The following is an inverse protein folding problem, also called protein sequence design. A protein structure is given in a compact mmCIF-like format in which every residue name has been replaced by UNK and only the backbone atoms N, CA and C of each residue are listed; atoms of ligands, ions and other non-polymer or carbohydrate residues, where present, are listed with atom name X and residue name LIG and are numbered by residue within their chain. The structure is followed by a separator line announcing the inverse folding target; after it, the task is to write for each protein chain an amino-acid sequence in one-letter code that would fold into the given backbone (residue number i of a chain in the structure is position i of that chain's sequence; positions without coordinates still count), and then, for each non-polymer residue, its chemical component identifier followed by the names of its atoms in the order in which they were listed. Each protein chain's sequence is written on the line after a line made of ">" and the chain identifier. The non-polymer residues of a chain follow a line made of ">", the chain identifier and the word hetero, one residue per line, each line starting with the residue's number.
data_IF_997896536718
#
_entry.id   IF_997896536718
#
_cell.length_a   1.000
_cell.length_b   1.000
_cell.length_c   1.000
_cell.angle_alpha   90.00
_cell.angle_beta   90.00
_cell.angle_gamma   90.00
#
_symmetry.space_group_name_H-M   'P 1'
#
loop_
_entity.id
_entity.type
_entity.pdbx_description
1 polymer ?
#
# COMPACT_ATOMS: atom_id res chain seq x y z
N UNK A 1 15.13 2.53 -10.30
CA UNK A 1 13.97 1.90 -10.15
C UNK A 1 13.08 3.39 -9.60
N UNK A 2 13.78 4.50 -8.73
CA UNK A 2 13.16 5.41 -7.83
C UNK A 2 12.76 6.82 -7.79
N UNK A 3 13.20 7.53 -8.82
CA UNK A 3 12.96 8.95 -9.54
C UNK A 3 11.64 9.21 -9.38
N UNK A 4 10.85 8.92 -9.43
CA UNK A 4 9.32 8.96 -9.81
C UNK A 4 8.70 9.66 -8.27
N UNK A 5 8.51 9.06 -7.45
CA UNK A 5 8.34 8.73 -6.60
C UNK A 5 8.92 10.07 -5.26
N UNK A 6 10.26 10.07 -5.79
CA UNK A 6 11.37 11.39 -5.32
C UNK A 6 11.03 12.60 -5.82
N UNK A 7 10.65 12.77 -7.17
CA UNK A 7 10.56 13.71 -7.40
C UNK A 7 9.20 14.48 -6.93
N UNK A 8 7.70 14.09 -6.95
CA UNK A 8 6.91 14.49 -6.66
C UNK A 8 6.75 14.69 -4.85
N UNK A 9 7.39 14.09 -4.20
CA UNK A 9 7.32 14.15 -2.73
C UNK A 9 8.30 15.28 -2.62
N UNK A 10 9.94 15.53 -3.17
CA UNK A 10 10.68 16.44 -3.58
C UNK A 10 9.76 17.78 -3.82
N UNK A 11 9.10 17.84 -5.02
CA UNK A 11 8.65 18.74 -5.16
C UNK A 11 7.43 19.47 -4.15
N UNK A 12 6.83 18.63 -3.44
CA UNK A 12 6.01 19.01 -2.00
C UNK A 12 7.02 19.52 -0.93
N UNK A 13 8.15 19.45 -0.72
CA UNK A 13 8.82 20.08 0.03
C UNK A 13 10.06 18.67 1.07
N UNK A 14 9.18 17.55 0.71
CA UNK A 14 9.76 16.60 1.66
C UNK A 14 11.21 16.46 2.47
N UNK A 15 12.20 17.15 1.78
CA UNK A 15 13.02 17.43 2.28
C UNK A 15 13.36 18.67 2.89
N UNK A 16 12.23 19.54 2.92
CA UNK A 16 12.31 20.30 4.37
C UNK A 16 11.81 19.81 5.46
N UNK A 17 10.56 19.36 5.20
CA UNK A 17 9.55 18.57 6.01
C UNK A 17 10.43 17.34 6.89
N UNK A 18 11.34 16.84 6.06
CA UNK A 18 12.11 15.40 7.17
C UNK A 18 13.58 15.86 5.97
N UNK A 19 14.34 16.74 7.09
CA UNK A 19 16.04 16.63 6.56
C UNK A 19 16.67 15.36 6.23
N UNK A 20 16.01 13.92 6.74
CA UNK A 20 16.77 12.86 6.22
C UNK A 20 15.97 11.81 5.19
N UNK A 21 14.88 12.88 4.55
CA UNK A 21 14.21 12.08 3.24
C UNK A 21 15.64 11.65 1.99
N UNK A 22 15.37 10.40 1.56
CA UNK A 22 16.03 9.83 0.43
C UNK A 22 17.86 9.66 1.04
N UNK A 23 18.34 9.54 2.61
CA UNK A 23 19.18 9.28 2.76
C UNK A 23 20.51 8.06 2.12
N UNK A 24 19.55 7.03 1.72
CA UNK A 24 20.05 6.01 1.05
C UNK A 24 20.12 6.38 -0.88
N UNK A 25 21.61 6.20 -0.73
CA UNK A 25 22.14 5.91 -2.49
C UNK A 25 21.58 4.59 -3.15
N UNK A 26 20.94 3.75 -2.89
CA UNK A 26 20.57 2.32 -3.32
C UNK A 26 19.24 1.88 -3.60
N UNK A 27 18.60 2.34 -2.35
CA UNK A 27 17.58 1.86 -2.37
C UNK A 27 16.90 3.28 -2.04
N UNK A 28 15.40 3.39 -2.50
CA UNK A 28 14.51 4.67 -1.87
C UNK A 28 13.24 4.07 -1.39
N UNK A 29 13.34 4.14 0.07
CA UNK A 29 12.08 3.35 0.98
C UNK A 29 12.26 5.16 1.88
N UNK A 30 11.06 4.87 2.72
CA UNK A 30 10.50 5.47 3.51
C UNK A 30 9.78 5.19 4.74
N UNK A 31 9.91 4.89 6.08
CA UNK A 31 8.64 4.24 6.47
C UNK A 31 7.44 4.86 6.41
N UNK A 32 6.97 3.79 6.71
CA UNK A 32 5.41 3.96 6.39
C UNK A 32 4.79 5.18 6.78
N UNK A 33 5.30 5.07 8.17
CA UNK A 33 5.16 6.45 9.81
C UNK A 33 5.58 7.83 9.29
N UNK A 34 6.81 7.81 8.59
CA UNK A 34 7.13 9.12 8.05
C UNK A 34 6.83 9.90 6.81
N UNK A 35 6.39 8.68 5.70
CA UNK A 35 5.68 9.28 5.13
C UNK A 35 3.72 10.30 5.17
N UNK A 36 3.34 9.14 6.00
CA UNK A 36 2.08 9.84 6.79
C UNK A 36 2.07 10.75 7.50
N UNK A 37 3.30 11.40 8.42
CA UNK A 37 3.48 12.85 8.82
C UNK A 37 4.21 13.26 7.71
N UNK A 38 4.49 13.35 6.93
CA UNK A 38 5.49 14.25 5.59
C UNK A 38 4.24 14.82 4.65
N UNK A 39 3.12 14.22 4.18
CA UNK A 39 1.57 14.18 3.59
C UNK A 39 1.10 14.40 4.42
N UNK A 40 0.58 14.98 5.82
CA UNK A 40 -0.29 15.02 6.78
C UNK A 40 0.33 16.72 7.02
N UNK A 41 1.34 16.65 7.05
CA UNK A 41 2.02 18.27 7.42
C UNK A 41 1.42 19.49 6.04
N UNK A 42 2.65 18.60 4.70
CA UNK A 42 1.63 19.68 3.90
C UNK A 42 -0.15 19.32 3.23
N UNK A 43 -0.65 18.43 3.67
CA UNK A 43 -2.13 19.00 3.48
C UNK A 43 -2.86 19.31 4.72
N UNK A 44 -2.19 19.80 6.06
CA UNK A 44 -2.79 20.77 6.62
C UNK A 44 -2.24 21.91 6.24
N UNK A 45 -0.71 22.10 5.51
CA UNK A 45 -0.59 23.54 5.19
C UNK A 45 -1.98 24.23 4.03
N UNK A 46 -2.22 23.08 3.31
CA UNK A 46 -2.89 23.47 2.14
C UNK A 46 -4.70 23.15 2.28
N UNK A 47 -4.81 23.51 3.59
CA UNK A 47 -6.30 23.66 4.28
C UNK A 47 -6.83 22.47 4.20
N UNK A 48 -6.60 21.51 3.75
CA UNK A 48 -7.41 20.01 4.16
C UNK A 48 -7.11 19.87 5.90
N UNK A 49 -9.05 20.10 5.65
CA UNK A 49 -9.47 19.65 7.45
C UNK A 49 -9.34 17.93 7.52
N UNK A 50 -8.62 17.68 8.79
CA UNK A 50 -7.94 16.41 8.88
C UNK A 50 -9.22 16.33 10.53
N UNK A 51 -9.57 15.11 10.48
CA UNK A 51 -10.48 14.75 11.74
C UNK A 51 -9.57 13.24 12.13
N UNK A 52 -9.17 13.41 13.78
CA UNK A 52 -8.18 12.45 13.67
C UNK A 52 -8.92 11.43 14.76
N UNK A 53 -8.79 10.38 14.84
CA UNK A 53 -9.81 9.34 16.13
C UNK A 53 -11.18 9.56 15.80
N UNK A 54 -11.80 9.76 14.45
CA UNK A 54 -13.03 9.52 14.00
C UNK A 54 -13.25 8.19 12.74
N UNK A 55 -14.02 7.00 13.17
CA UNK A 55 -14.62 6.38 11.94
C UNK A 55 -15.41 6.51 11.38
N UNK A 56 -15.42 6.35 9.90
CA UNK A 56 -15.86 6.16 8.74
C UNK A 56 -16.89 5.19 9.26
N UNK A 57 -18.93 5.38 8.99
CA UNK A 57 -19.54 4.51 9.56
C UNK A 57 -20.27 4.34 8.25
N UNK A 58 -20.91 5.17 7.43
CA UNK A 58 -21.59 4.98 5.85
C UNK A 58 -21.71 6.25 5.60
N UNK A 59 -21.78 5.68 3.96
CA UNK A 59 -23.09 6.62 3.07
C UNK A 59 -24.53 7.42 3.51
N UNK A 60 -24.80 8.24 3.83
CA UNK A 60 -25.97 8.33 4.21
C UNK A 60 -26.50 9.40 2.76
N UNK A 61 -27.60 8.92 2.10
CA UNK A 61 -27.93 9.35 1.19
C UNK A 61 -29.18 10.33 1.28
N UNK A 62 -29.38 11.24 0.31
CA UNK A 62 -30.47 12.38 0.47
C UNK A 62 -31.81 11.81 1.03
N UNK A 63 -32.57 11.92 1.80
CA UNK A 63 -33.71 11.81 2.25
C UNK A 63 -34.84 13.22 2.36
N UNK A 64 -36.11 13.31 2.14
CA UNK A 64 -36.70 14.66 2.08
C UNK A 64 -36.66 15.17 3.75
N UNK A 65 -36.99 16.97 3.45
CA UNK A 65 -36.47 17.36 4.36
C UNK A 65 -37.85 17.73 5.52
N UNK A 66 -38.93 16.78 4.80
CA UNK A 66 -40.31 16.94 5.37
C UNK A 66 -39.98 15.94 7.02
N UNK A 67 -38.83 15.04 6.95
CA UNK A 67 -38.44 13.87 7.57
C UNK A 67 -37.28 14.11 8.69
N UNK A 68 -36.94 15.01 8.95
CA UNK A 68 -35.58 15.77 9.42
C UNK A 68 -34.49 15.07 8.48
N UNK A 69 -34.40 14.84 7.32
CA UNK A 69 -33.17 14.34 6.32
C UNK A 69 -32.51 15.34 5.77
N UNK A 70 -31.44 14.82 5.64
CA UNK A 70 -30.44 15.58 4.77
C UNK A 70 -30.91 16.07 2.93
N UNK A 71 -30.76 17.12 2.58
CA UNK A 71 -31.33 16.88 1.01
C UNK A 71 -30.23 16.43 0.32
N UNK A 72 -29.44 16.34 0.83
CA UNK A 72 -27.85 15.95 0.11
C UNK A 72 -27.04 14.42 0.44
N UNK A 73 -26.16 14.23 -0.03
CA UNK A 73 -25.48 13.04 0.24
C UNK A 73 -24.59 13.79 1.29
N UNK A 74 -24.34 12.59 2.64
CA UNK A 74 -23.59 13.01 3.77
C UNK A 74 -22.86 11.74 4.13
N UNK A 75 -22.14 11.95 5.21
CA UNK A 75 -21.74 10.76 5.83
C UNK A 75 -21.51 10.59 7.55
N UNK A 76 -22.00 9.04 7.72
CA UNK A 76 -21.92 9.34 9.24
C UNK A 76 -20.69 8.93 9.83
N UNK A 77 -20.67 9.28 10.78
CA UNK A 77 -19.00 8.94 11.45
C UNK A 77 -19.21 8.54 13.22
N UNK A 78 -18.40 8.29 13.51
CA UNK A 78 -17.94 8.01 14.95
C UNK A 78 -16.78 8.62 15.92
N UNK A 79 -16.67 9.62 16.39
CA UNK A 79 -17.26 10.38 16.96
C UNK A 79 -17.75 11.56 15.58
N UNK A 80 -19.17 11.78 15.51
CA UNK A 80 -19.82 12.82 14.67
C UNK A 80 -19.63 14.16 13.75
N UNK A 81 -18.57 14.11 12.92
CA UNK A 81 -18.56 15.59 12.43
C UNK A 81 -19.45 16.15 11.51
N UNK A 82 -19.49 17.23 11.57
CA UNK A 82 -20.24 18.15 11.09
C UNK A 82 -21.01 17.79 10.01
N UNK A 83 -21.89 17.52 9.63
CA UNK A 83 -22.92 17.59 8.61
C UNK A 83 -22.57 18.44 7.53
N UNK A 84 -22.26 17.80 6.58
CA UNK A 84 -22.20 18.72 5.14
C UNK A 84 -22.55 18.15 3.88
N UNK A 85 -22.80 18.66 3.18
CA UNK A 85 -22.75 18.24 1.68
C UNK A 85 -21.62 17.52 0.81
N UNK A 86 -21.59 15.83 0.57
CA UNK A 86 -20.73 15.66 -0.38
C UNK A 86 -21.22 15.35 -1.76
N UNK A 87 -19.74 15.45 -2.62
CA UNK A 87 -20.17 15.31 -4.11
C UNK A 87 -18.89 13.77 -4.36
N UNK A 88 -18.42 13.75 -3.43
CA UNK A 88 -17.32 12.70 -3.76
C UNK A 88 -17.31 11.83 -2.20
N UNK A 89 -16.72 10.91 -2.24
CA UNK A 89 -16.31 9.90 -1.16
C UNK A 89 -15.14 9.19 -2.02
N UNK A 90 -13.74 9.16 -1.54
CA UNK A 90 -12.92 8.31 -1.83
C UNK A 90 -12.05 7.56 -0.72
N UNK A 91 -12.38 6.24 -0.75
CA UNK A 91 -11.79 5.01 -0.11
C UNK A 91 -10.63 4.71 0.16
N UNK A 92 -10.07 5.65 1.08
CA UNK A 92 -8.56 4.86 1.23
C UNK A 92 -7.90 4.30 2.54
N UNK A 93 -8.96 3.30 2.92
CA UNK A 93 -8.58 2.74 4.36
C UNK A 93 -7.82 1.45 4.15
N UNK A 94 -7.34 1.15 3.33
CA UNK A 94 -6.62 -0.18 3.28
C UNK A 94 -7.44 -1.23 3.08
N UNK A 95 -7.12 -2.37 3.58
CA UNK A 95 -7.43 -3.92 2.98
C UNK A 95 -8.91 -3.88 3.86
N UNK A 96 -9.15 -2.84 5.01
CA UNK A 96 -10.12 -2.95 5.35
C UNK A 96 -11.31 -1.87 5.48
N UNK A 97 -11.73 -2.22 4.29
CA UNK A 97 -12.70 -1.43 3.30
C UNK A 97 -14.01 -1.39 3.93
N UNK A 98 -14.51 0.20 4.13
CA UNK A 98 -15.65 0.17 4.45
C UNK A 98 -16.78 0.58 3.47
N UNK A 99 -16.79 1.28 2.24
CA UNK A 99 -16.54 2.35 0.97
C UNK A 99 -16.94 1.54 -0.16
N UNK A 100 -16.58 0.34 -0.32
CA UNK A 100 -16.68 -0.10 -1.58
C UNK A 100 -18.15 -0.86 -1.76
N UNK A 101 -18.56 -1.66 -0.46
CA UNK A 101 -19.71 -2.44 -0.51
C UNK A 101 -21.32 -1.39 -0.60
N UNK A 102 -21.31 -0.29 0.04
CA UNK A 102 -22.22 1.02 0.04
C UNK A 102 -22.22 1.60 -1.45
N UNK A 103 -20.83 0.97 -2.04
CA UNK A 103 -20.67 1.88 -3.41
C UNK A 103 -21.09 0.59 -4.31
N UNK A 104 -21.55 -0.65 -4.30
CA UNK A 104 -21.66 -1.46 -5.18
C UNK A 104 -20.43 -2.38 -6.22
N UNK A 105 -19.41 -2.30 -4.47
CA UNK A 105 -18.06 -2.60 -5.74
C UNK A 105 -17.46 -3.88 -4.80
N UNK A 106 -17.81 -4.91 -5.75
CA UNK A 106 -17.47 -6.10 -5.25
C UNK A 106 -15.38 -6.44 -5.17
N UNK A 107 -14.85 -6.62 -3.68
CA UNK A 107 -13.55 -6.93 -4.21
C UNK A 107 -13.20 -8.63 -4.19
N UNK A 108 -12.55 -8.97 -4.60
CA UNK A 108 -12.39 -10.09 -5.19
C UNK A 108 -11.04 -10.67 -4.94
N UNK A 109 -10.45 -12.03 -4.71
CA UNK A 109 -9.28 -12.35 -4.52
C UNK A 109 -8.67 -12.88 -5.55
N UNK A 110 -7.60 -12.13 -6.16
CA UNK A 110 -6.73 -12.32 -7.76
C UNK A 110 -5.82 -12.99 -7.52
N UNK A 111 -5.20 -13.41 -5.89
CA UNK A 111 -4.21 -14.76 -6.30
C UNK A 111 -4.31 -15.46 -5.01
N UNK A 112 -4.30 -16.57 -5.17
CA UNK A 112 -4.28 -17.34 -4.08
C UNK A 112 -3.11 -18.68 -3.91
N UNK A 113 -1.70 -17.83 -4.25
CA UNK A 113 -0.50 -18.72 -4.36
C UNK A 113 0.27 -18.37 -2.86
N UNK A 114 0.26 -19.15 -2.47
CA UNK A 114 1.00 -19.26 -0.68
C UNK A 114 1.97 -18.62 -0.35
N UNK A 115 1.87 -17.59 0.41
CA UNK A 115 2.87 -16.43 0.32
C UNK A 115 2.97 -16.41 1.96
N UNK A 116 4.03 -16.48 2.72
CA UNK A 116 4.47 -16.67 4.31
C UNK A 116 5.31 -15.19 4.40
N UNK A 117 4.90 -14.13 4.81
CA UNK A 117 6.08 -13.69 5.08
C UNK A 117 6.33 -13.26 7.18
N UNK A 118 7.81 -12.82 6.80
CA UNK A 118 8.10 -12.52 8.24
C UNK A 118 8.58 -11.01 7.82
N UNK A 119 8.19 -10.04 8.94
CA UNK A 119 8.46 -9.31 8.63
C UNK A 119 9.38 -8.65 10.84
N UNK A 120 10.74 -8.37 10.77
CA UNK A 120 11.52 -8.08 11.71
C UNK A 120 11.86 -6.16 11.33
N UNK A 121 12.14 -5.78 12.47
CA UNK A 121 12.61 -4.54 12.50
C UNK A 121 13.25 -4.62 14.34
N UNK A 122 14.25 -3.81 13.65
CA UNK A 122 14.70 -3.21 15.20
C UNK A 122 15.63 -1.58 14.82
N UNK A 123 15.93 -0.92 16.55
CA UNK A 123 16.64 0.33 15.86
C UNK A 123 18.15 0.28 15.40
N UNK A 124 18.01 1.29 14.47
CA UNK A 124 19.49 1.70 13.76
C UNK A 124 20.04 2.54 14.70
N UNK A 125 21.22 2.49 15.34
CA UNK A 125 21.93 3.36 16.54
C UNK A 125 22.96 4.31 15.61
N UNK A 126 22.59 4.11 14.21
CA UNK A 126 23.82 4.91 13.37
C UNK A 126 25.61 4.68 13.64
N UNK A 127 26.05 3.43 14.17
CA UNK A 127 26.89 3.21 14.42
C UNK A 127 27.88 3.01 13.07
N UNK A 128 29.34 2.88 13.25
CA UNK A 128 29.86 2.99 12.09
C UNK A 128 30.02 2.02 11.28
N UNK A 129 29.89 0.42 12.21
CA UNK A 129 29.41 -1.02 12.07
C UNK A 129 28.20 -0.81 10.79
N UNK A 130 27.13 -0.44 11.49
CA UNK A 130 25.65 -0.63 10.74
C UNK A 130 25.62 0.54 9.65
N UNK A 131 26.27 1.79 9.96
CA UNK A 131 26.66 1.91 8.34
C UNK A 131 27.30 1.86 7.42
N UNK A 132 28.30 0.32 7.71
CA UNK A 132 28.88 0.19 6.44
C UNK A 132 27.81 -1.08 6.29
N UNK A 133 26.79 -1.64 6.42
CA UNK A 133 25.95 -2.81 6.11
C UNK A 133 25.68 -1.97 4.74
N UNK A 134 25.32 -3.04 3.43
CA UNK A 134 24.72 -2.59 2.52
C UNK A 134 23.26 -2.97 2.33
N UNK A 135 22.62 -2.29 1.97
CA UNK A 135 21.09 -2.44 2.30
C UNK A 135 20.90 -3.83 0.51
N UNK A 136 19.75 -4.32 0.41
CA UNK A 136 19.83 -5.47 -0.67
C UNK A 136 18.46 -6.05 -0.42
N UNK A 137 18.26 -6.57 -1.66
CA UNK A 137 16.64 -7.02 -2.08
C UNK A 137 17.00 -8.34 -3.27
N UNK A 138 17.05 -9.43 -2.26
CA UNK A 138 17.35 -10.83 -3.03
C UNK A 138 15.92 -11.46 -3.32
N UNK A 139 15.78 -12.10 -4.23
CA UNK A 139 14.99 -12.40 -5.15
C UNK A 139 15.02 -14.00 -5.71
N UNK A 140 14.51 -14.82 -5.73
CA UNK A 140 14.26 -16.35 -6.40
C UNK A 140 14.20 -16.02 -8.21
N UNK A 141 13.95 -15.06 -8.64
CA UNK A 141 13.84 -14.59 -9.85
C UNK A 141 15.10 -14.24 -10.32
N UNK A 142 16.03 -13.71 -9.51
CA UNK A 142 17.32 -13.16 -9.82
C UNK A 142 18.29 -14.07 -9.50
N UNK A 143 18.18 -15.63 -9.38
CA UNK A 143 18.85 -16.52 -8.96
C UNK A 143 20.62 -15.89 -8.06
N UNK A 144 19.74 -15.52 -6.77
CA UNK A 144 21.12 -14.56 -6.15
C UNK A 144 21.96 -15.96 -5.26
N UNK A 145 23.07 -16.31 -5.34
CA UNK A 145 23.87 -17.28 -4.80
C UNK A 145 23.51 -17.16 -3.49
N UNK A 146 23.07 -15.48 -2.67
CA UNK A 146 23.03 -15.99 -1.17
C UNK A 146 21.62 -16.84 -1.06
N UNK A 147 20.96 -16.87 -1.73
CA UNK A 147 18.94 -17.44 -1.23
C UNK A 147 19.58 -19.13 -1.43
N UNK A 148 20.60 -19.23 -2.17
CA UNK A 148 21.40 -21.01 -2.05
C UNK A 148 22.29 -20.93 -0.72
N UNK A 149 23.02 -20.11 -0.19
CA UNK A 149 24.05 -20.67 0.81
C UNK A 149 23.14 -20.47 1.88
N UNK A 150 21.72 -19.57 2.39
CA UNK A 150 21.14 -19.43 3.04
C UNK A 150 20.42 -20.98 3.60
N UNK A 151 19.98 -21.42 2.53
CA UNK A 151 19.57 -22.73 2.39
C UNK A 151 20.48 -23.76 3.03
N UNK A 152 21.91 -23.84 2.68
CA UNK A 152 23.23 -24.67 3.28
C UNK A 152 22.96 -24.39 4.81
N UNK A 153 22.87 -23.28 5.51
CA UNK A 153 22.88 -22.87 6.53
C UNK A 153 21.44 -23.14 7.46
N UNK A 154 20.77 -23.48 6.28
CA UNK A 154 19.21 -24.02 6.58
C UNK A 154 18.40 -22.73 6.62
N UNK A 155 18.33 -22.46 5.89
CA UNK A 155 17.57 -21.22 6.07
C UNK A 155 16.76 -20.94 4.23
N UNK A 156 15.72 -20.85 4.18
CA UNK A 156 15.26 -21.66 2.89
C UNK A 156 13.66 -20.32 2.85
N UNK A 157 14.08 -19.41 1.79
CA UNK A 157 13.30 -18.32 1.71
C UNK A 157 13.26 -18.29 0.42
N UNK A 158 11.94 -17.86 -0.19
CA UNK A 158 12.03 -17.30 -1.83
C UNK A 158 12.59 -15.68 -2.04
N UNK A 159 12.60 -14.93 -1.10
CA UNK A 159 13.18 -13.59 -1.20
C UNK A 159 13.44 -12.91 0.32
N UNK A 160 14.21 -12.33 0.26
CA UNK A 160 14.51 -11.18 1.37
C UNK A 160 15.19 -10.09 0.69
N UNK A 161 14.29 -8.91 1.34
CA UNK A 161 14.48 -7.36 1.19
C UNK A 161 15.18 -6.78 2.92
N UNK A 162 16.02 -6.42 2.74
CA UNK A 162 17.29 -4.96 3.68
C UNK A 162 17.03 -4.10 3.46
N UNK A 163 15.94 -2.87 4.18
CA UNK A 163 16.34 -1.69 4.26
C UNK A 163 17.01 -0.71 5.41
N UNK A 164 17.40 0.12 5.65
CA UNK A 164 18.32 0.75 6.14
C UNK A 164 17.82 2.38 6.64
N UNK A 165 16.86 2.04 7.70
CA UNK A 165 16.22 3.99 7.86
C UNK A 165 17.05 4.08 9.16
N UNK A 166 15.71 4.71 9.93
CA UNK A 166 15.70 5.36 11.81
C UNK A 166 15.81 3.36 12.16
N UNK A 167 15.55 2.54 11.49
CA UNK A 167 14.69 0.77 11.92
C UNK A 167 15.83 0.12 10.53
N UNK A 168 16.86 -0.61 11.07
CA UNK A 168 16.40 -1.95 10.47
C UNK A 168 15.51 -2.66 10.08
N UNK A 169 15.19 -2.74 8.96
CA UNK A 169 13.88 -3.16 8.64
C UNK A 169 14.57 -4.24 7.37
N UNK A 170 13.31 -5.84 7.61
CA UNK A 170 13.70 -6.68 6.99
C UNK A 170 12.20 -7.47 6.79
N UNK A 171 12.12 -7.71 5.73
CA UNK A 171 11.05 -8.34 4.98
C UNK A 171 11.75 -9.80 4.23
N UNK A 172 11.05 -10.68 4.88
CA UNK A 172 11.29 -12.03 4.00
C UNK A 172 10.01 -12.83 3.64
N UNK A 173 10.27 -14.22 2.82
CA UNK A 173 9.17 -14.75 2.36
C UNK A 173 9.55 -16.55 2.89
N UNK A 174 9.81 -16.91 4.02
CA UNK A 174 10.23 -18.56 4.11
C UNK A 174 9.13 -19.53 3.35
N UNK A 175 9.84 -20.53 3.38
CA UNK A 175 9.12 -21.44 2.85
C UNK A 175 8.30 -22.61 3.98
N UNK A 176 7.22 -22.50 3.57
CA UNK A 176 6.42 -23.72 4.85
C UNK A 176 6.80 -24.83 5.36
N UNK A 177 7.53 -25.60 4.74
CA UNK A 177 8.37 -27.13 5.07
C UNK A 177 9.70 -26.19 6.13
N UNK A 178 10.43 -25.21 5.75
CA UNK A 178 11.21 -24.70 6.28
C UNK A 178 10.82 -23.79 7.77
N UNK A 179 9.69 -23.06 7.73
CA UNK A 179 9.43 -22.84 9.15
C UNK A 179 8.70 -23.72 10.23
N UNK A 180 8.29 -25.47 9.36
CA UNK A 180 8.51 -26.59 10.31
C UNK A 180 9.39 -27.10 10.88
N UNK A 181 10.29 -27.35 10.03
CA UNK A 181 11.44 -27.88 10.55
C UNK A 181 12.83 -27.05 11.71
N UNK A 182 12.29 -25.59 11.03
CA UNK A 182 13.15 -24.59 12.11
C UNK A 182 12.31 -24.42 13.45
N UNK A 183 11.10 -25.46 13.96
CA UNK A 183 10.16 -25.28 14.82
C UNK A 183 9.24 -23.63 15.12
N UNK A 184 9.52 -22.96 13.91
CA UNK A 184 8.74 -21.68 13.83
C UNK A 184 7.08 -21.56 13.84
N UNK A 185 6.86 -22.55 13.41
CA UNK A 185 5.54 -23.27 13.81
C UNK A 185 5.22 -24.90 14.49
N UNK A 186 4.40 -25.02 14.82
CA UNK A 186 4.48 -26.00 15.69
C UNK A 186 3.91 -27.27 15.01
N UNK A 187 2.79 -27.06 14.27
CA UNK A 187 2.26 -28.29 13.29
C UNK A 187 2.12 -27.70 12.15
N UNK A 188 2.05 -28.46 10.97
CA UNK A 188 1.76 -28.17 9.48
C UNK A 188 0.05 -27.91 9.60
N UNK A 189 -0.07 -27.02 9.93
CA UNK A 189 -1.88 -26.84 9.53
C UNK A 189 -2.07 -26.74 7.78
N UNK A 190 -3.52 -26.93 7.46
CA UNK A 190 -3.67 -27.42 6.40
C UNK A 190 -3.62 -26.09 5.54
N UNK A 191 -4.36 -24.98 6.20
CA UNK A 191 -4.26 -23.24 5.30
C UNK A 191 -3.00 -22.82 5.92
N UNK A 192 -2.47 -21.57 5.30
CA UNK A 192 -1.38 -20.50 5.31
C UNK A 192 -2.44 -19.56 6.91
N UNK A 193 -3.52 -19.33 6.23
CA UNK A 193 -4.31 -18.60 7.67
C UNK A 193 -4.04 -19.26 8.95
N UNK A 194 -3.90 -20.81 8.87
CA UNK A 194 -4.17 -21.76 10.56
C UNK A 194 -2.86 -21.57 10.76
N UNK A 195 -1.91 -22.11 9.65
CA UNK A 195 -0.67 -22.10 9.88
C UNK A 195 0.33 -20.71 10.79
N UNK A 196 -0.67 -19.34 10.11
CA UNK A 196 0.53 -18.33 10.91
C UNK A 196 -0.85 -18.23 12.13
N UNK A 197 -1.56 -18.14 12.60
CA UNK A 197 -2.33 -18.13 13.78
C UNK A 197 -1.59 -18.49 15.34
N UNK A 198 -1.10 -17.20 16.34
CA UNK A 198 -0.70 -17.03 17.48
C UNK A 198 -0.08 -18.47 18.33
N UNK A 199 -1.17 -19.43 18.01
CA UNK A 199 -1.59 -20.52 18.73
C UNK A 199 -0.10 -21.08 18.41
N UNK A 200 -0.27 -21.40 16.97
CA UNK A 200 0.64 -22.71 16.13
C UNK A 200 2.36 -22.21 16.33
N UNK A 201 2.45 -20.55 16.37
CA UNK A 201 3.79 -19.74 16.00
C UNK A 201 4.42 -20.17 17.50
N UNK A 202 5.84 -20.54 17.79
CA UNK A 202 6.54 -20.62 18.62
C UNK A 202 7.36 -19.30 18.35
N UNK A 203 7.38 -18.43 19.32
CA UNK A 203 7.66 -16.87 19.36
C UNK A 203 9.34 -17.40 19.39
N UNK A 204 9.78 -18.23 20.25
CA UNK A 204 11.45 -18.33 20.79
C UNK A 204 11.95 -19.23 19.00
N UNK A 205 10.99 -20.00 18.35
CA UNK A 205 11.69 -20.53 16.90
C UNK A 205 11.36 -19.45 16.43
N UNK A 206 10.61 -18.80 16.20
CA UNK A 206 10.35 -17.35 15.13
C UNK A 206 11.78 -16.03 15.69
N UNK A 207 12.03 -16.21 16.82
CA UNK A 207 12.78 -15.23 16.94
C UNK A 207 14.68 -15.73 16.60
N UNK A 208 14.48 -17.27 16.71
CA UNK A 208 15.72 -17.79 16.67
C UNK A 208 15.68 -17.44 15.03
N UNK A 209 14.78 -18.08 14.70
CA UNK A 209 15.08 -17.88 13.27
C UNK A 209 15.49 -16.80 12.29
N UNK A 210 15.05 -15.56 12.74
CA UNK A 210 15.28 -13.91 12.36
C UNK A 210 16.47 -13.84 12.90
N UNK A 211 17.14 -14.74 13.73
CA UNK A 211 18.49 -13.67 14.51
C UNK A 211 19.28 -14.54 13.31
N UNK A 212 18.96 -16.01 13.25
CA UNK A 212 20.37 -16.27 11.97
C UNK A 212 20.30 -15.74 10.67
N UNK A 213 19.01 -15.00 10.02
CA UNK A 213 18.45 -14.62 9.26
C UNK A 213 19.39 -13.10 9.03
N UNK A 214 19.55 -12.93 10.28
CA UNK A 214 20.54 -11.72 10.64
C UNK A 214 21.55 -11.60 10.69
N UNK A 215 21.94 -12.81 11.16
CA UNK A 215 23.59 -13.44 11.14
C UNK A 215 24.16 -13.49 9.77
N UNK A 216 23.42 -14.32 9.04
CA UNK A 216 24.15 -15.18 8.11
C UNK A 216 24.16 -13.84 7.39
N UNK A 217 23.12 -12.60 6.57
CA UNK A 217 23.31 -11.41 6.57
C UNK A 217 24.23 -10.05 6.73
N UNK A 218 24.83 -10.97 7.60
CA UNK A 218 25.91 -9.47 8.19
C UNK A 218 25.22 -8.48 9.39
N UNK A 219 24.39 -8.38 9.32
CA UNK A 219 23.46 -6.97 10.19
C UNK A 219 23.93 -7.22 11.01
N UNK A 220 24.96 -5.76 11.49
CA UNK A 220 25.03 -5.80 13.26
C UNK A 220 23.89 -5.85 14.04
N UNK A 221 23.57 -6.43 15.25
CA UNK A 221 22.51 -6.19 16.07
C UNK A 221 22.81 -5.95 17.51
N UNK A 222 22.65 -4.66 17.89
CA UNK A 222 23.10 -4.14 19.30
C UNK A 222 21.93 -4.10 19.92
N UNK A 223 20.51 -4.26 19.78
CA UNK A 223 19.50 -4.37 20.03
C UNK A 223 18.71 -5.36 20.51
N UNK A 224 17.19 -5.69 21.13
CA UNK A 224 16.75 -6.70 20.51
C UNK A 224 15.67 -5.55 20.19
N UNK A 225 15.02 -7.02 19.08
CA UNK A 225 14.12 -6.67 18.23
C UNK A 225 12.89 -6.13 18.73
N UNK A 226 12.31 -5.00 18.14
CA UNK A 226 11.26 -4.03 18.29
C UNK A 226 9.80 -4.82 18.00
N UNK A 227 10.12 -5.83 17.16
CA UNK A 227 8.88 -6.74 16.12
C UNK A 227 9.52 -7.89 15.55
N UNK A 228 9.09 -9.32 15.70
CA UNK A 228 9.22 -9.93 14.30
C UNK A 228 7.51 -10.57 14.38
N UNK A 229 7.13 -10.44 13.14
CA UNK A 229 5.63 -11.07 13.19
C UNK A 229 5.95 -12.32 11.76
N UNK A 230 4.91 -13.27 11.69
CA UNK A 230 4.31 -13.88 10.89
C UNK A 230 3.07 -13.33 9.90
N UNK A 231 3.53 -13.43 8.93
CA UNK A 231 1.97 -13.03 8.08
C UNK A 231 1.58 -14.47 7.34
N UNK A 232 0.51 -14.16 6.67
CA UNK A 232 -0.48 -14.72 5.45
C UNK A 232 -0.16 -13.35 4.78
N UNK A 233 0.18 -13.91 3.38
CA UNK A 233 0.44 -12.84 2.40
C UNK A 233 -0.45 -13.48 1.13
N UNK A 234 -1.13 -14.63 1.37
CA UNK A 234 -1.61 -15.88 0.54
C UNK A 234 -2.67 -15.09 -0.46
N UNK A 235 -3.89 -14.39 0.07
CA UNK A 235 -4.76 -13.59 -0.44
C UNK A 235 -5.13 -12.70 -0.59
N UNK A 236 -4.59 -12.06 -1.80
CA UNK A 236 -4.57 -10.64 -2.46
C UNK A 236 -5.80 -10.33 -2.98
N UNK A 237 -6.13 -9.17 -2.75
CA UNK A 237 -7.33 -8.54 -2.78
C UNK A 237 -7.21 -7.95 -3.94
N UNK A 238 -8.72 -7.30 -4.53
CA UNK A 238 -8.38 -6.10 -5.49
C UNK A 238 -9.99 -6.49 -5.71
N UNK A 239 -10.76 -4.59 -6.31
CA UNK A 239 -11.70 -4.11 -6.36
C UNK A 239 -11.98 -4.46 -7.75
N UNK A 240 -13.35 -4.48 -8.27
CA UNK A 240 -13.63 -5.79 -9.35
C UNK A 240 -13.80 -4.06 -10.16
N UNK A 241 -14.33 -3.28 -10.15
CA UNK A 241 -13.92 -1.69 -10.53
C UNK A 241 -13.72 -0.97 -9.43
N UNK A 242 -13.12 0.66 -10.00
CA UNK A 242 -12.14 1.33 -9.23
C UNK A 242 -13.12 2.75 -8.76
N UNK A 243 -14.29 2.07 -9.28
CA UNK A 243 -15.45 3.64 -8.74
C UNK A 243 -16.79 3.07 -9.00
N UNK A 244 -17.71 3.99 -8.70
CA UNK A 244 -19.04 3.82 -8.82
C UNK A 244 -19.62 5.32 -8.44
N UNK A 245 -20.48 5.79 -8.90
CA UNK A 245 -21.66 6.34 -8.93
C UNK A 245 -23.00 6.16 -8.46
N UNK A 246 -23.30 6.80 -7.22
CA UNK A 246 -24.94 6.35 -6.40
C UNK A 246 -26.15 7.48 -7.05
N UNK A 247 -26.53 7.01 -7.10
CA UNK A 247 -27.89 8.08 -7.36
C UNK A 247 -28.64 7.66 -6.54
N UNK A 248 -29.61 9.26 -5.70
CA UNK A 248 -30.85 8.83 -5.08
C UNK A 248 -30.94 10.57 -4.81
N UNK A 249 -32.77 10.55 -5.27
CA UNK A 249 -33.74 12.00 -5.00
C UNK A 249 -32.93 12.79 -5.83
N UNK A 250 -32.35 12.34 -7.40
CA UNK A 250 -31.91 13.37 -8.47
C UNK A 250 -30.81 13.54 -7.94
N UNK A 251 -29.61 13.48 -6.84
CA UNK A 251 -28.49 13.68 -6.18
C UNK A 251 -27.72 12.73 -6.69
N UNK A 252 -26.19 12.84 -7.27
CA UNK A 252 -25.47 11.88 -7.65
C UNK A 252 -23.68 12.46 -6.33
N UNK A 253 -23.72 11.02 -6.23
CA UNK A 253 -22.40 11.27 -5.16
C UNK A 253 -21.56 10.00 -6.20
N UNK A 254 -20.01 10.87 -6.23
CA UNK A 254 -18.96 9.62 -7.03
C UNK A 254 -18.69 8.98 -5.59
N UNK A 255 -18.27 8.05 -6.00
CA UNK A 255 -17.49 6.79 -4.99
C UNK A 255 -16.50 6.00 -5.57
N UNK A 256 -15.04 6.46 -4.77
CA UNK A 256 -13.39 5.97 -5.60
C UNK A 256 -12.86 5.26 -4.49
N UNK A 257 -12.24 4.21 -4.93
CA UNK A 257 -11.39 3.39 -4.17
C UNK A 257 -9.68 4.13 -4.55
N UNK A 258 -9.07 3.79 -3.54
CA UNK A 258 -7.53 4.79 -3.31
C UNK A 258 -6.37 3.43 -2.85
N UNK A 259 -5.28 3.01 -3.25
CA UNK A 259 -4.35 2.40 -2.16
C UNK A 259 -5.02 0.88 -2.33
N UNK A 260 -4.21 0.28 -0.95
CA UNK A 260 -4.68 -1.42 -1.03
C UNK A 260 -6.43 -1.91 -0.81
N UNK A 261 -7.36 -0.08 -0.77
CA UNK A 261 -8.95 -0.84 -0.74
C UNK A 261 -8.83 -1.31 -2.34
N UNK A 262 -8.41 -0.29 -3.58
CA UNK A 262 -8.64 -0.59 -4.91
C UNK A 262 -7.45 -2.05 -5.39
N UNK A 263 -6.41 -2.07 -4.98
CA UNK A 263 -5.07 -3.12 -5.07
C UNK A 263 -4.72 -3.24 -4.46
N UNK A 264 -4.36 -4.84 -3.60
CA UNK A 264 -3.79 -4.99 -2.41
C UNK A 264 -2.20 -5.21 -3.70
N UNK A 265 -1.24 -4.36 -2.60
CA UNK A 265 0.35 -4.66 -3.18
C UNK A 265 0.80 -5.90 -2.67
N UNK A 266 1.84 -6.58 -3.59
CA UNK A 266 2.51 -7.88 -3.26
C UNK A 266 3.78 -6.82 -2.87
N UNK A 267 4.23 -7.07 -1.80
CA UNK A 267 5.35 -5.92 -1.16
C UNK A 267 6.55 -5.86 -1.50
N UNK A 268 6.86 -7.59 -1.78
CA UNK A 268 8.26 -7.55 -2.31
C UNK A 268 8.45 -7.05 -3.94
N UNK A 269 7.26 -6.36 -4.64
CA UNK A 269 7.61 -6.15 -5.84
C UNK A 269 7.72 -4.61 -5.76
N UNK A 270 8.15 -3.98 -4.19
CA UNK A 270 8.00 -2.84 -4.22
C UNK A 270 7.12 -1.46 -5.05
N UNK A 271 5.72 -2.04 -5.45
CA UNK A 271 4.87 -0.85 -6.49
C UNK A 271 3.73 -0.63 -5.60
N UNK A 272 3.10 -0.95 -4.71
CA UNK A 272 2.86 -0.22 -3.76
C UNK A 272 2.06 1.12 -3.70
N UNK A 273 3.20 1.87 -2.99
CA UNK A 273 3.05 3.30 -3.26
C UNK A 273 3.18 3.83 -4.43
N UNK A 274 3.55 3.63 -5.62
CA UNK A 274 3.62 4.03 -6.98
C UNK A 274 1.75 3.70 -6.98
N UNK A 275 1.36 2.65 -7.44
CA UNK A 275 0.31 1.90 -7.50
C UNK A 275 -0.94 3.43 -6.79
N UNK A 276 -0.75 3.28 -5.46
CA UNK A 276 -1.57 4.20 -4.40
C UNK A 276 -1.49 5.33 -4.83
N UNK A 277 0.07 6.55 -5.54
CA UNK A 277 -0.17 7.81 -5.81
C UNK A 277 -1.03 7.82 -6.72
N UNK A 278 -0.99 6.81 -7.64
CA UNK A 278 -1.27 6.83 -9.24
C UNK A 278 -2.90 7.00 -9.21
N UNK A 279 -3.27 5.86 -8.75
CA UNK A 279 -4.78 5.84 -8.05
C UNK A 279 -5.10 6.95 -7.03
N UNK A 280 -4.34 7.62 -5.99
CA UNK A 280 -5.21 9.10 -5.91
C UNK A 280 -4.83 10.12 -7.10
N UNK A 281 -4.18 10.55 -8.14
CA UNK A 281 -3.96 11.34 -9.24
C UNK A 281 -5.41 10.94 -9.88
N UNK A 282 -5.31 9.50 -10.54
CA UNK A 282 -6.49 9.36 -11.23
C UNK A 282 -8.20 10.04 -10.57
N UNK A 283 -8.45 9.30 -9.39
CA UNK A 283 -9.19 9.84 -8.45
C UNK A 283 -9.39 11.20 -8.51
N UNK A 284 -8.72 12.11 -7.97
CA UNK A 284 -8.37 13.96 -7.91
C UNK A 284 -8.85 14.07 -9.39
N UNK A 285 -8.43 13.61 -10.51
CA UNK A 285 -8.54 14.52 -11.48
C UNK A 285 -10.04 13.67 -11.93
N UNK A 286 -10.46 12.32 -12.05
CA UNK A 286 -12.37 12.03 -11.93
C UNK A 286 -12.86 13.50 -11.45
N UNK A 287 -12.44 13.92 -9.76
CA UNK A 287 -13.86 14.74 -8.77
C UNK A 287 -13.57 15.69 -9.47
N UNK A 288 -12.02 16.83 -10.39
CA UNK A 288 -12.08 17.60 -10.85
C UNK A 288 -12.56 17.68 -11.88
N UNK A 289 -13.14 16.79 -13.31
CA UNK A 289 -14.82 16.75 -14.30
C UNK A 289 -15.52 16.34 -13.90
N UNK A 290 -16.05 16.48 -12.60
CA UNK A 290 -17.35 16.20 -11.91
C UNK A 290 -18.57 17.18 -12.66
N UNK A 291 -19.33 17.04 -13.10
CA UNK A 291 -20.23 18.64 -13.93
C UNK A 291 -19.78 19.03 -15.41
N UNK A 292 -18.31 18.40 -15.72
CA UNK A 292 -18.13 18.83 -16.86
C UNK A 292 -17.70 17.58 -18.23
N UNK A 293 -18.12 16.17 -17.68
CA UNK A 293 -18.23 15.24 -18.45
C UNK A 293 -19.32 14.49 -17.69
N UNK A 294 -19.95 13.27 -18.62
CA UNK A 294 -20.85 12.72 -17.98
C UNK A 294 -20.32 11.75 -17.39
N UNK A 295 -21.34 10.84 -16.61
CA UNK A 295 -20.97 9.97 -15.67
C UNK A 295 -20.69 8.67 -16.25
N UNK A 296 -20.91 8.28 -17.47
CA UNK A 296 -20.36 6.90 -18.01
C UNK A 296 -18.81 7.22 -18.61
N UNK A 297 -18.69 8.51 -19.32
CA UNK A 297 -16.92 9.04 -19.34
C UNK A 297 -16.05 9.16 -18.37
N UNK A 298 -16.57 9.52 -16.78
CA UNK A 298 -15.82 9.88 -16.01
C UNK A 298 -15.44 8.34 -15.66
N UNK A 299 -16.61 7.47 -15.65
CA UNK A 299 -16.35 5.85 -15.13
C UNK A 299 -15.38 4.90 -16.11
N UNK A 300 -15.31 5.54 -17.21
CA UNK A 300 -14.58 4.98 -18.16
C UNK A 300 -13.38 5.40 -18.09
N UNK A 301 -13.20 6.70 -18.10
CA UNK A 301 -11.79 7.22 -17.47
C UNK A 301 -11.12 6.49 -16.70
N UNK A 302 -11.67 6.63 -15.05
CA UNK A 302 -11.01 5.40 -14.29
C UNK A 302 -11.03 4.31 -14.86
N UNK A 303 -11.75 4.05 -15.26
CA UNK A 303 -11.50 2.29 -15.48
C UNK A 303 -10.44 2.14 -16.16
N UNK A 304 -10.49 2.71 -17.52
CA UNK A 304 -9.05 2.65 -17.90
C UNK A 304 -7.33 2.67 -17.07
N UNK A 305 -7.80 3.85 -16.60
CA UNK A 305 -6.61 4.12 -15.82
C UNK A 305 -6.19 2.93 -14.43
N UNK A 306 -7.57 2.34 -14.04
CA UNK A 306 -7.38 1.21 -13.13
C UNK A 306 -6.50 0.08 -14.09
N UNK A 307 -7.11 -0.76 -15.09
CA UNK A 307 -6.27 -1.45 -15.78
C UNK A 307 -4.86 -1.26 -16.01
N UNK A 308 -4.68 0.10 -16.83
CA UNK A 308 -3.21 0.39 -16.49
C UNK A 308 -2.63 -0.05 -15.38
N UNK A 309 -3.29 0.96 -14.44
CA UNK A 309 -2.23 0.48 -13.15
C UNK A 309 -2.02 -1.19 -12.45
N UNK A 310 -3.25 -1.86 -12.58
CA UNK A 310 -3.22 -3.33 -12.64
C UNK A 310 -1.78 -4.22 -13.50
N UNK A 311 -1.59 -3.34 -14.25
CA UNK A 311 -0.17 -4.03 -15.44
C UNK A 311 1.03 -3.46 -15.42
N UNK A 312 0.98 -2.21 -14.66
CA UNK A 312 2.42 -2.10 -13.88
C UNK A 312 3.24 -2.84 -12.95
N UNK A 313 4.18 -3.11 -13.11
CA UNK A 313 5.22 -3.91 -12.11
C UNK A 313 6.52 -3.31 -12.06
N UNK A 314 6.83 -3.78 -11.68
CA UNK A 314 8.72 -3.46 -10.94
C UNK A 314 9.33 -3.99 -12.63
N UNK A 315 8.85 -4.41 -13.39
CA UNK A 315 9.75 -4.68 -14.88
C UNK A 315 8.81 -4.42 -16.13
N UNK A 316 7.56 -4.21 -15.75
CA UNK A 316 6.53 -3.64 -16.42
C UNK A 316 5.85 -2.15 -16.59
N UNK A 317 6.58 -1.10 -17.16
CA UNK A 317 6.08 -0.02 -17.09
C UNK A 317 5.92 1.02 -18.53
N UNK A 318 5.68 0.18 -19.51
CA UNK A 318 5.87 0.44 -21.11
C UNK A 318 4.60 1.61 -21.30
N UNK A 319 3.28 1.14 -20.42
CA UNK A 319 2.10 1.98 -20.47
C UNK A 319 2.36 3.54 -19.55
N UNK A 320 2.98 3.87 -19.19
CA UNK A 320 3.59 4.71 -18.38
C UNK A 320 4.46 5.87 -19.26
N UNK A 321 4.12 7.14 -19.23
CA UNK A 321 5.27 8.00 -19.76
C UNK A 321 6.75 8.25 -18.90
N UNK A 322 7.52 8.12 -19.67
CA UNK A 322 9.18 8.03 -19.37
C UNK A 322 9.08 9.33 -18.42
N UNK A 323 8.74 10.49 -18.80
CA UNK A 323 9.06 12.13 -18.25
C UNK A 323 8.37 11.92 -17.11
N UNK A 324 9.06 11.89 -15.87
CA UNK A 324 8.21 12.04 -14.75
C UNK A 324 8.14 13.44 -14.15
N UNK A 325 8.83 13.98 -14.50
CA UNK A 325 8.69 15.70 -14.31
C UNK A 325 7.71 16.35 -14.69
N UNK A 326 6.99 16.03 -15.83
CA UNK A 326 5.66 16.41 -16.61
C UNK A 326 4.33 15.75 -15.96
N UNK A 327 4.40 15.19 -14.75
CA UNK A 327 3.55 14.41 -14.25
C UNK A 327 2.18 15.11 -13.75
N UNK A 328 0.98 15.33 -13.82
CA UNK A 328 0.22 16.91 -13.52
C UNK A 328 -1.39 15.14 -12.96
N UNK A 329 -1.70 15.77 -12.42
CA UNK A 329 -3.04 14.96 -12.21
C UNK A 329 -4.11 14.53 -13.69
N UNK A 330 -3.92 14.88 -14.51
CA UNK A 330 -4.33 14.73 -15.63
C UNK A 330 -3.63 13.20 -16.25
N UNK A 331 -4.45 12.06 -16.45
CA UNK A 331 -3.83 10.69 -17.05
C UNK A 331 -2.96 10.66 -18.04
N UNK A 332 -3.09 11.55 -19.35
CA UNK A 332 -2.51 11.48 -20.20
C UNK A 332 -1.00 11.98 -19.73
N UNK A 333 -0.60 13.13 -18.86
CA UNK A 333 0.83 13.13 -18.58
C UNK A 333 1.40 12.38 -18.05
N UNK A 334 0.88 11.16 -17.58
CA UNK A 334 0.90 9.71 -17.05
C UNK A 334 1.28 8.44 -17.23
N UNK A 335 0.00 8.41 -18.37
CA UNK A 335 -0.36 7.37 -19.21
C UNK A 335 -0.33 7.02 -20.77
N UNK A 336 0.64 6.40 -21.31
CA UNK A 336 0.93 5.92 -22.54
C UNK A 336 -0.67 6.05 -23.67
N UNK A 337 -1.38 5.06 -22.77
CA UNK A 337 -2.55 5.08 -23.59
C UNK A 337 -3.63 6.01 -23.94
N UNK A 338 -4.58 5.47 -25.08
CA UNK A 338 -5.44 6.30 -25.39
C UNK A 338 -6.59 6.15 -24.78
N UNK A 339 -7.37 7.88 -24.16
CA UNK A 339 -8.28 7.39 -23.35
C UNK A 339 -9.52 7.84 -24.60
N UNK A 340 -10.41 6.76 -24.86
CA UNK A 340 -11.52 7.00 -25.55
C UNK A 340 -12.27 7.80 -25.42
N UNK A 341 -13.25 8.83 -25.90
CA UNK A 341 -14.09 9.43 -25.63
C UNK A 341 -15.02 8.79 -26.40
N UNK A 342 -16.44 8.62 -25.23
CA UNK A 342 -17.54 8.20 -25.37
C UNK A 342 -18.71 9.24 -26.40
N UNK A 343 -19.28 8.56 -27.20
CA UNK A 343 -20.18 9.32 -27.69
C UNK A 343 -21.21 9.42 -27.12
#
# INVERSE_FOLDING_TARGET
>A
MNSRRIHDLASLGAKVLFKNFCKSRTYFHVSTRQLQVILLKVALLVGVKVHSATGFQSIVPPAPEQNGGNPFYSIKTEPQIPVVEYTAVLGATGINDQVAEPAGINRVVFSQKESLGIVCYFPNLETPEEMKVKEFSWTTQFKHRMLYRMREVGVDLENIVYFRGEMHYIVMTPKRQNLLARGVVKQNSPTSKDLVESTNISQNGLHAFVKRVVEFAGIPRRTDFTRVNLFDFSSLTRAEKPASILTSHDKKLYVGLIGDSLLEPVWHEGVGTCRGFLGALDSVWVVAQIARKSDEQLLADRELAYRVMQRVSGHHRDDLQKNVRKYTVEPRSRYVVDFPRLL
#
